data_IF_117536304046
#
_entry.id   IF_117536304046
#
_cell.length_a   1.000
_cell.length_b   1.000
_cell.length_c   1.000
_cell.angle_alpha   90.00
_cell.angle_beta   90.00
_cell.angle_gamma   90.00
#
_symmetry.space_group_name_H-M   'P 1'
#
loop_
_entity.id
_entity.type
_entity.pdbx_description
1 polymer ?
#
# COMPACT_ATOMS: atom_id res chain seq x y z
N UNK A 1 -7.55 18.54 -1.80
CA UNK A 1 -6.24 17.46 -1.69
C UNK A 1 -7.07 16.24 -0.83
N UNK A 2 -7.91 16.41 -0.30
CA UNK A 2 -8.68 15.16 0.17
C UNK A 2 -9.53 14.42 -0.78
N UNK A 3 -9.88 14.81 -2.11
CA UNK A 3 -10.01 13.98 -3.38
C UNK A 3 -9.24 13.72 -4.06
N UNK A 4 -7.94 14.34 -4.43
CA UNK A 4 -7.02 13.90 -4.78
C UNK A 4 -5.89 12.24 -4.06
N UNK A 5 -6.30 12.32 -2.72
CA UNK A 5 -5.72 10.91 -2.06
C UNK A 5 -6.78 10.17 -1.68
N UNK A 6 -7.98 10.50 -2.00
CA UNK A 6 -9.18 9.64 -2.20
C UNK A 6 -9.22 8.75 -3.76
N UNK A 7 -8.59 9.35 -4.51
CA UNK A 7 -8.56 9.10 -6.17
C UNK A 7 -7.43 8.11 -5.53
N UNK A 8 -5.89 7.98 -4.75
CA UNK A 8 -4.86 7.20 -4.74
C UNK A 8 -5.06 6.06 -3.74
N UNK A 9 -6.08 6.03 -2.78
CA UNK A 9 -6.58 4.84 -2.17
C UNK A 9 -7.18 3.93 -2.98
N UNK A 10 -8.05 4.13 -4.24
CA UNK A 10 -8.23 3.00 -5.17
C UNK A 10 -7.02 2.38 -6.15
N UNK A 11 -6.30 3.14 -6.29
CA UNK A 11 -4.97 2.60 -6.67
C UNK A 11 -3.86 1.77 -5.66
N UNK A 12 -4.04 2.28 -4.34
CA UNK A 12 -3.23 1.77 -3.35
C UNK A 12 -4.16 0.39 -3.41
N UNK A 13 -5.49 0.29 -3.14
CA UNK A 13 -6.00 -0.65 -2.26
C UNK A 13 -5.73 -1.59 -3.65
N UNK A 14 -6.09 -1.61 -5.09
CA UNK A 14 -6.16 -2.56 -5.97
C UNK A 14 -4.54 -3.39 -6.19
N UNK A 15 -3.69 -2.02 -6.28
CA UNK A 15 -2.29 -2.88 -6.29
C UNK A 15 -1.85 -3.59 -4.63
N UNK A 16 -2.60 -3.16 -3.42
CA UNK A 16 -2.13 -4.06 -1.78
C UNK A 16 -3.46 -4.95 -2.27
N UNK A 17 -4.44 -5.36 -3.39
CA UNK A 17 -4.69 -6.90 -3.23
C UNK A 17 -3.90 -7.94 -4.23
N UNK A 18 -3.45 -7.46 -5.05
CA UNK A 18 -2.46 -8.38 -5.63
C UNK A 18 -1.24 -8.02 -5.14
N UNK A 19 -0.80 -7.29 -4.20
CA UNK A 19 -0.19 -7.66 -2.97
C UNK A 19 -0.68 -9.69 -2.14
N UNK A 20 -1.67 -8.88 -1.40
CA UNK A 20 -1.90 -9.21 -0.47
C UNK A 20 -2.00 -10.95 -1.17
N UNK A 21 -2.63 -11.07 -2.54
CA UNK A 21 -2.90 -12.29 -2.78
C UNK A 21 -1.62 -13.35 -3.16
N UNK A 22 -0.27 -12.56 -3.71
CA UNK A 22 1.01 -13.15 -3.48
C UNK A 22 1.38 -13.09 -2.59
N UNK A 23 1.50 -12.08 -1.31
CA UNK A 23 1.98 -12.82 0.25
C UNK A 23 1.17 -14.01 0.69
N UNK A 24 -0.27 -13.75 0.79
CA UNK A 24 -0.80 -14.79 1.41
C UNK A 24 -0.47 -16.08 0.80
N UNK A 25 -0.14 -16.33 -0.48
CA UNK A 25 0.61 -18.00 -1.46
C UNK A 25 1.41 -18.44 -0.55
N UNK A 26 2.37 -17.70 0.34
CA UNK A 26 3.59 -18.24 1.16
C UNK A 26 4.64 -18.58 0.21
N UNK A 27 4.32 -18.48 -0.96
CA UNK A 27 5.77 -18.37 -2.06
C UNK A 27 7.04 -17.57 -2.05
N UNK A 28 6.53 -16.54 -1.00
CA UNK A 28 7.56 -15.62 -0.66
C UNK A 28 7.88 -15.55 0.54
N UNK A 29 9.46 -15.62 0.91
CA UNK A 29 9.54 -14.96 2.34
C UNK A 29 10.04 -13.90 2.89
N UNK A 30 9.93 -12.89 1.89
CA UNK A 30 9.75 -11.43 2.07
C UNK A 30 9.23 -10.47 1.35
N UNK A 31 8.68 -9.40 1.93
CA UNK A 31 7.64 -8.72 0.79
C UNK A 31 8.01 -8.11 -0.19
N UNK A 32 9.56 -7.68 -0.42
CA UNK A 32 10.22 -7.38 -1.60
C UNK A 32 10.09 -8.64 -2.57
N UNK A 33 10.03 -9.61 -2.38
CA UNK A 33 9.87 -10.54 -3.84
C UNK A 33 8.85 -10.67 -4.17
N UNK A 34 7.66 -10.23 -3.49
CA UNK A 34 6.20 -10.14 -4.39
C UNK A 34 6.12 -9.08 -5.59
N UNK A 35 6.33 -9.83 -6.40
CA UNK A 35 5.59 -8.86 -7.95
C UNK A 35 5.86 -7.33 -7.67
N UNK A 36 4.32 -7.64 -6.93
CA UNK A 36 3.51 -6.65 -6.82
C UNK A 36 4.24 -5.30 -5.83
N UNK A 37 4.90 -5.66 -4.74
CA UNK A 37 6.06 -4.89 -3.86
C UNK A 37 6.25 -3.57 -4.22
N UNK A 38 6.60 -3.52 -5.49
CA UNK A 38 7.63 -2.49 -6.07
C UNK A 38 6.53 -1.16 -6.31
N UNK A 39 5.38 -1.61 -7.01
CA UNK A 39 4.57 -0.92 -7.51
C UNK A 39 3.75 -0.61 -6.16
N UNK A 40 3.17 -1.20 -5.16
CA UNK A 40 2.84 -0.43 -3.78
C UNK A 40 3.61 0.41 -2.95
N UNK A 41 5.18 0.04 -2.96
CA UNK A 41 5.74 0.66 -1.98
C UNK A 41 5.72 1.95 -3.08
N UNK A 42 5.83 1.81 -4.36
CA UNK A 42 5.69 3.20 -5.47
C UNK A 42 4.67 4.26 -5.15
N UNK A 43 3.26 3.79 -4.42
CA UNK A 43 2.21 4.33 -4.28
C UNK A 43 1.97 5.34 -3.02
N UNK A 44 2.78 4.28 -1.86
CA UNK A 44 3.03 4.30 -0.72
C UNK A 44 4.03 5.66 -0.64
N UNK A 45 4.83 5.71 -1.39
CA UNK A 45 5.96 6.45 -1.32
C UNK A 45 5.62 8.11 -1.65
N UNK A 46 4.60 7.60 -2.85
CA UNK A 46 4.07 9.02 -3.38
C UNK A 46 2.78 9.67 -2.49
N UNK A 47 2.08 8.65 -2.11
CA UNK A 47 0.78 9.28 -1.26
C UNK A 47 0.80 10.02 -0.07
N UNK A 48 2.32 9.25 0.91
CA UNK A 48 2.95 9.21 2.26
C UNK A 48 3.09 11.04 2.65
N UNK A 49 3.93 11.25 1.39
CA UNK A 49 3.89 13.09 1.99
C UNK A 49 2.55 13.68 1.81
N UNK A 50 1.86 13.32 1.02
CA UNK A 50 0.79 14.51 1.01
C UNK A 50 -0.18 14.25 2.47
N UNK A 51 -0.42 13.14 2.46
CA UNK A 51 -0.80 12.78 3.89
C UNK A 51 -0.47 13.08 4.90
N UNK A 52 0.67 13.23 5.01
CA UNK A 52 1.71 13.76 6.10
C UNK A 52 1.23 15.73 6.16
N UNK A 53 1.73 16.37 5.05
CA UNK A 53 1.26 17.69 4.46
C UNK A 53 0.01 17.62 5.39
N UNK A 54 -1.14 16.77 4.86
CA UNK A 54 -2.58 17.30 5.57
C UNK A 54 -3.10 16.98 7.24
N UNK A 55 -1.82 16.54 8.01
CA UNK A 55 -1.96 15.78 9.13
C UNK A 55 -2.16 14.29 9.70
N UNK A 56 -2.17 13.89 8.15
CA UNK A 56 -3.14 12.21 8.44
C UNK A 56 -1.51 11.23 8.45
N UNK A 57 -1.93 9.96 8.82
CA UNK A 57 -0.87 9.09 9.45
C UNK A 57 -0.66 8.47 7.80
N UNK A 58 0.89 8.22 7.92
CA UNK A 58 1.36 7.81 6.92
C UNK A 58 0.57 5.64 6.77
N UNK A 59 0.76 5.69 5.38
CA UNK A 59 0.28 4.25 5.08
C UNK A 59 1.48 2.96 5.06
N UNK A 60 1.53 2.30 5.72
CA UNK A 60 2.38 1.05 5.87
C UNK A 60 1.79 -0.23 5.21
N UNK A 61 2.80 -1.16 4.65
CA UNK A 61 2.22 -2.35 4.13
C UNK A 61 1.73 -3.45 5.23
N UNK A 62 2.73 -2.91 6.19
CA UNK A 62 2.65 -3.72 7.48
C UNK A 62 0.95 -3.50 7.85
N UNK A 63 0.80 -2.23 8.33
CA UNK A 63 -0.55 -1.77 9.10
C UNK A 63 -1.45 -2.50 8.06
N UNK A 64 -1.13 -1.99 6.83
CA UNK A 64 -2.52 -3.17 5.71
C UNK A 64 -2.82 -3.89 5.88
N UNK A 65 -2.14 -4.76 6.43
CA UNK A 65 -2.13 -6.47 6.30
C UNK A 65 -2.61 -6.30 7.88
N UNK A 66 -2.42 -5.92 8.84
CA UNK A 66 -3.02 -5.78 10.33
C UNK A 66 -4.56 -5.25 10.12
N UNK A 67 -5.14 -4.64 8.89
CA UNK A 67 -6.47 -3.97 8.66
C UNK A 67 -7.06 -4.85 8.58
N UNK A 68 -6.69 -6.28 7.42
CA UNK A 68 -7.18 -6.92 6.74
C UNK A 68 -7.63 -8.39 7.70
N UNK A 69 -6.63 -8.85 8.44
CA UNK A 69 -6.67 -9.95 9.30
C UNK A 69 -7.56 -9.43 10.14
#
# INVERSE_FOLDING_TARGET
>A
MDHLIDNFDVYIEDSFNDFYKEWTSKKYKKFSECPSYGELKTLLDSVNPLRKYIGWESLSIKQMLDWRE
#
